data_IF_872156791184
#
_entry.id   IF_872156791184
#
_cell.length_a   1.000
_cell.length_b   1.000
_cell.length_c   1.000
_cell.angle_alpha   90.00
_cell.angle_beta   90.00
_cell.angle_gamma   90.00
#
_symmetry.space_group_name_H-M   'P 1'
#
loop_
_entity.id
_entity.type
_entity.pdbx_description
1 polymer ?
#
# COMPACT_ATOMS: atom_id res chain seq x y z
N UNK A 1 -14.26 0.19 -19.87
CA UNK A 1 -13.43 1.00 -20.33
C UNK A 1 -13.65 1.91 -21.35
N UNK A 2 -13.49 3.60 -21.05
CA UNK A 2 -13.65 4.43 -21.99
C UNK A 2 -12.77 4.26 -23.17
N UNK A 3 -12.78 3.96 -24.53
CA UNK A 3 -11.78 3.97 -25.08
C UNK A 3 -10.96 5.36 -25.39
N UNK A 4 -9.65 5.57 -25.18
CA UNK A 4 -9.07 7.11 -25.25
C UNK A 4 -8.06 6.61 -26.47
N UNK A 5 -8.50 7.40 -27.22
CA UNK A 5 -7.31 7.41 -28.95
C UNK A 5 -6.32 8.65 -28.91
N UNK A 6 -5.43 8.83 -27.83
CA UNK A 6 -4.29 9.41 -27.58
C UNK A 6 -3.13 9.12 -29.04
N UNK A 7 -2.68 10.02 -30.03
CA UNK A 7 -1.76 9.61 -30.80
C UNK A 7 -0.52 10.19 -29.86
N UNK A 8 0.26 9.57 -28.85
CA UNK A 8 1.58 10.02 -28.55
C UNK A 8 1.98 8.98 -27.90
N UNK A 9 3.45 8.90 -28.23
CA UNK A 9 4.53 8.22 -27.53
C UNK A 9 4.68 8.09 -26.34
N UNK A 10 4.42 9.33 -25.59
CA UNK A 10 4.84 8.96 -24.14
C UNK A 10 3.60 8.62 -23.56
N UNK A 11 2.42 8.54 -24.15
CA UNK A 11 1.20 8.19 -23.73
C UNK A 11 1.31 6.92 -23.32
N UNK A 12 1.89 6.21 -24.82
CA UNK A 12 1.98 4.70 -24.83
C UNK A 12 3.24 4.12 -23.92
N UNK A 13 4.19 4.82 -23.55
CA UNK A 13 5.24 4.64 -22.90
C UNK A 13 4.47 4.32 -21.37
N UNK A 14 3.94 5.43 -21.05
CA UNK A 14 3.36 5.53 -19.40
C UNK A 14 1.77 4.63 -19.63
N UNK A 15 1.22 4.00 -20.41
CA UNK A 15 0.50 3.01 -20.37
C UNK A 15 1.32 1.52 -20.19
N UNK A 16 2.36 1.63 -20.67
CA UNK A 16 3.24 0.05 -20.46
C UNK A 16 3.31 -0.11 -19.47
N UNK A 17 3.91 1.25 -18.81
CA UNK A 17 4.85 1.18 -17.43
C UNK A 17 3.91 0.80 -15.75
N UNK A 18 2.31 1.24 -16.20
CA UNK A 18 0.91 1.44 -15.16
C UNK A 18 1.12 0.08 -15.38
N UNK A 19 1.09 -0.61 -16.56
CA UNK A 19 0.52 -2.37 -16.78
C UNK A 19 1.82 -3.04 -16.27
N UNK A 20 2.76 -2.55 -16.81
CA UNK A 20 3.86 -3.49 -15.66
C UNK A 20 3.93 -3.33 -14.60
N UNK A 21 3.29 -2.40 -13.80
CA UNK A 21 3.74 -1.94 -12.30
C UNK A 21 2.22 -2.70 -11.79
N UNK A 22 1.18 -2.66 -12.72
CA UNK A 22 -0.35 -3.79 -11.97
C UNK A 22 -0.04 -5.36 -12.13
N UNK A 23 0.75 -5.29 -13.11
CA UNK A 23 0.98 -7.02 -13.37
C UNK A 23 2.17 -7.25 -11.91
N UNK A 24 2.73 -7.05 -12.02
CA UNK A 24 3.76 -6.79 -10.76
C UNK A 24 3.02 -7.01 -9.27
N UNK A 25 2.28 -5.75 -9.06
CA UNK A 25 0.97 -5.98 -8.20
C UNK A 25 0.28 -7.65 -8.13
N UNK A 26 0.04 -8.34 -9.15
CA UNK A 26 -0.97 -8.94 -8.81
C UNK A 26 -0.15 -10.06 -8.73
N UNK A 27 0.95 -10.24 -9.47
CA UNK A 27 2.06 -11.13 -9.18
C UNK A 27 2.53 -11.61 -7.49
N UNK A 28 2.41 -10.35 -7.01
CA UNK A 28 3.12 -10.53 -5.56
C UNK A 28 2.23 -11.05 -4.78
N UNK A 29 0.76 -10.43 -5.33
CA UNK A 29 -0.35 -10.99 -4.37
C UNK A 29 -0.61 -12.31 -4.62
N UNK A 30 -0.54 -13.10 -5.97
CA UNK A 30 -0.75 -14.20 -5.95
C UNK A 30 0.89 -15.02 -5.53
N UNK A 31 1.57 -14.31 -5.16
CA UNK A 31 2.90 -15.45 -4.37
C UNK A 31 2.20 -15.13 -3.11
N UNK A 32 1.42 -14.97 -2.42
CA UNK A 32 1.13 -14.63 -1.31
C UNK A 32 -0.29 -15.62 -1.01
N UNK A 33 -0.97 -16.53 -2.16
CA UNK A 33 -2.40 -17.22 -1.56
C UNK A 33 -1.66 -18.69 -0.97
N UNK A 34 -2.38 -18.91 0.07
CA UNK A 34 -2.50 -19.88 0.98
C UNK A 34 -1.95 -21.28 0.12
N UNK A 35 -2.87 -21.41 -1.19
CA UNK A 35 -3.18 -22.60 -1.78
C UNK A 35 -2.17 -23.03 -2.28
N UNK A 36 -0.88 -22.77 -1.99
CA UNK A 36 0.31 -23.32 -3.06
C UNK A 36 1.25 -23.93 -2.19
N UNK A 37 0.74 -24.49 -1.23
CA UNK A 37 1.89 -24.78 0.16
C UNK A 37 1.48 -26.12 0.47
N UNK A 38 1.22 -27.33 0.02
CA UNK A 38 0.67 -28.33 0.54
C UNK A 38 1.67 -29.53 1.06
N UNK A 39 2.67 -28.85 1.40
CA UNK A 39 3.47 -30.38 1.60
C UNK A 39 4.53 -29.52 3.04
N UNK A 40 4.86 -30.77 4.15
CA UNK A 40 6.01 -30.48 5.03
C UNK A 40 7.12 -29.56 5.24
N UNK A 41 7.61 -29.22 4.22
CA UNK A 41 8.54 -28.50 3.68
C UNK A 41 8.38 -26.89 3.75
N UNK A 42 7.14 -26.59 4.30
CA UNK A 42 6.47 -25.34 3.95
C UNK A 42 7.29 -23.93 4.66
N UNK A 43 7.81 -24.07 5.47
CA UNK A 43 7.84 -22.67 6.29
C UNK A 43 9.00 -22.15 5.60
N UNK A 44 10.33 -22.32 5.02
CA UNK A 44 11.25 -21.64 4.65
C UNK A 44 10.13 -21.28 2.89
N UNK A 45 9.89 -22.17 2.25
CA UNK A 45 9.30 -21.90 0.83
C UNK A 45 8.29 -20.37 1.06
N UNK A 46 7.32 -20.33 2.14
CA UNK A 46 6.65 -19.14 2.37
C UNK A 46 7.23 -18.04 2.70
N UNK A 47 8.59 -18.52 3.69
CA UNK A 47 9.38 -17.43 3.79
C UNK A 47 10.15 -16.27 2.84
N UNK A 48 10.39 -17.57 1.99
CA UNK A 48 11.08 -17.07 0.82
C UNK A 48 9.78 -16.52 -0.38
N UNK A 49 9.04 -16.85 -0.30
CA UNK A 49 7.50 -16.00 -1.13
C UNK A 49 7.11 -14.81 -0.80
N UNK A 50 7.08 -14.78 0.68
CA UNK A 50 7.66 -13.37 1.45
C UNK A 50 8.61 -12.25 0.87
N UNK A 51 10.03 -12.79 1.23
CA UNK A 51 10.70 -11.86 0.78
C UNK A 51 10.39 -11.66 -0.51
N UNK A 52 10.23 -12.71 -1.93
CA UNK A 52 9.72 -12.02 -3.19
C UNK A 52 9.09 -11.32 -3.05
N UNK A 53 7.59 -11.42 -3.01
CA UNK A 53 6.98 -10.41 -2.93
C UNK A 53 7.39 -8.58 -2.61
N UNK A 54 8.01 -8.61 -1.68
CA UNK A 54 8.65 -8.07 -1.23
C UNK A 54 9.46 -6.92 -2.63
N UNK A 55 10.14 -8.05 -3.13
CA UNK A 55 10.90 -7.02 -4.24
C UNK A 55 10.44 -6.92 -5.07
N UNK A 56 8.95 -7.73 -5.45
CA UNK A 56 8.21 -7.48 -6.92
C UNK A 56 7.37 -5.78 -6.19
N UNK A 57 7.24 -5.44 -5.24
CA UNK A 57 6.48 -4.80 -4.70
C UNK A 57 7.68 -3.13 -4.80
N UNK A 58 8.70 -3.36 -4.68
CA UNK A 58 9.37 -2.44 -4.62
C UNK A 58 9.95 -2.42 -6.56
N UNK A 59 9.55 -3.14 -6.86
CA UNK A 59 10.08 -3.28 -8.40
C UNK A 59 8.48 -2.14 -8.90
N UNK A 60 7.62 -2.98 -9.00
CA UNK A 60 6.16 -2.03 -9.12
C UNK A 60 6.18 -0.76 -9.27
N UNK A 61 6.59 -0.55 -7.66
CA UNK A 61 6.69 1.36 -7.29
C UNK A 61 7.80 1.80 -8.20
N UNK A 62 9.01 0.88 -8.72
CA UNK A 62 9.88 1.92 -9.38
C UNK A 62 9.59 2.00 -10.58
N UNK A 63 8.42 1.29 -11.30
CA UNK A 63 7.96 1.61 -12.33
C UNK A 63 6.96 2.45 -12.72
N UNK A 64 6.26 3.06 -11.52
CA UNK A 64 5.24 3.96 -11.01
C UNK A 64 6.34 5.30 -10.68
N UNK A 65 7.04 5.20 -10.25
CA UNK A 65 7.92 6.23 -10.15
C UNK A 65 8.50 6.80 -11.40
N UNK A 66 9.00 6.21 -11.81
CA UNK A 66 10.05 6.73 -13.18
C UNK A 66 8.61 7.38 -14.56
N UNK A 67 7.47 6.39 -13.90
CA UNK A 67 6.57 7.02 -14.55
C UNK A 67 5.81 8.76 -14.37
N UNK A 68 6.21 8.70 -13.04
CA UNK A 68 5.74 10.72 -12.62
C UNK A 68 6.47 11.42 -13.03
N UNK A 69 7.90 10.58 -12.27
CA UNK A 69 8.95 11.93 -12.25
C UNK A 69 9.93 11.89 -13.98
N UNK A 70 9.51 10.92 -14.54
CA UNK A 70 10.56 10.95 -16.01
C UNK A 70 9.48 11.12 -17.36
N UNK A 71 8.25 10.00 -17.55
CA UNK A 71 7.52 10.41 -18.30
C UNK A 71 6.07 11.37 -18.63
N UNK A 72 5.85 11.76 -17.31
CA UNK A 72 4.37 12.46 -17.35
C UNK A 72 5.04 13.88 -17.45
N UNK A 73 6.36 14.49 -17.74
CA UNK A 73 6.66 15.64 -17.62
C UNK A 73 6.72 15.92 -19.31
N UNK A 74 6.79 14.76 -19.66
CA UNK A 74 7.33 14.84 -21.12
C UNK A 74 5.88 15.15 -21.91
N UNK A 75 4.58 14.61 -21.76
CA UNK A 75 3.40 14.77 -22.18
C UNK A 75 2.85 16.24 -22.62
N UNK A 76 2.36 17.12 -23.49
CA UNK A 76 2.41 18.12 -23.54
C UNK A 76 1.58 18.45 -22.32
N UNK A 77 0.91 19.56 -21.73
CA UNK A 77 -0.41 19.88 -20.89
C UNK A 77 -1.91 20.05 -20.99
N UNK A 78 -1.65 20.02 -22.36
CA UNK A 78 -3.55 19.81 -22.92
C UNK A 78 -3.25 18.51 -22.74
N UNK A 79 -2.37 17.36 -22.97
CA UNK A 79 -2.45 15.51 -23.26
C UNK A 79 -2.90 14.92 -21.70
N UNK A 80 -1.57 15.88 -20.57
CA UNK A 80 -1.78 15.30 -19.42
C UNK A 80 -3.36 15.73 -18.80
N UNK A 81 -3.83 16.86 -18.74
CA UNK A 81 -5.37 16.96 -18.83
C UNK A 81 -6.33 16.29 -18.97
N UNK A 82 -5.85 15.59 -20.36
CA UNK A 82 -7.20 14.88 -20.51
C UNK A 82 -7.22 13.30 -20.77
N UNK A 83 -6.08 12.82 -19.88
CA UNK A 83 -5.56 11.64 -19.09
C UNK A 83 -7.08 10.90 -18.93
N UNK A 84 -6.68 9.52 -19.01
CA UNK A 84 -7.67 8.55 -18.65
C UNK A 84 -7.63 8.36 -17.05
N UNK A 85 -8.63 8.87 -15.82
CA UNK A 85 -8.59 8.98 -14.55
C UNK A 85 -7.19 8.27 -13.62
N UNK A 86 -7.26 6.74 -14.48
CA UNK A 86 -6.05 5.37 -13.81
C UNK A 86 -4.92 6.07 -14.07
N UNK A 87 -4.69 6.81 -15.12
CA UNK A 87 -3.48 7.32 -15.58
C UNK A 87 -3.19 8.61 -15.10
N UNK A 88 -3.76 9.41 -14.19
CA UNK A 88 -3.55 10.73 -13.54
C UNK A 88 -2.86 10.72 -12.29
N UNK A 89 -1.92 11.85 -12.04
CA UNK A 89 -0.59 11.95 -11.57
C UNK A 89 -0.76 11.48 -10.26
N UNK A 90 -2.01 12.11 -9.47
CA UNK A 90 -2.93 11.23 -8.04
C UNK A 90 -2.27 9.44 -7.81
N UNK A 91 -3.14 9.03 -8.89
CA UNK A 91 -3.23 7.50 -9.20
C UNK A 91 -2.12 6.88 -8.68
N UNK A 92 -1.45 7.73 -9.86
CA UNK A 92 -0.04 6.56 -9.92
C UNK A 92 0.90 7.08 -8.68
N UNK A 93 0.98 8.02 -8.01
CA UNK A 93 1.43 8.39 -6.67
C UNK A 93 0.73 7.45 -5.95
N UNK A 94 -0.28 7.56 -5.73
CA UNK A 94 -0.94 6.43 -5.17
C UNK A 94 -1.09 4.78 -4.73
N UNK A 95 -0.94 4.38 -6.25
CA UNK A 95 -0.37 3.08 -6.38
C UNK A 95 1.15 2.72 -6.16
N UNK A 96 1.92 3.89 -6.43
CA UNK A 96 3.35 3.81 -5.88
C UNK A 96 3.64 3.55 -4.42
N UNK A 97 3.07 4.21 -3.61
CA UNK A 97 3.07 4.51 -2.13
C UNK A 97 1.91 3.37 -1.63
N UNK A 98 0.68 2.51 -2.68
CA UNK A 98 0.51 1.52 -2.17
C UNK A 98 1.30 0.31 -2.31
N UNK A 99 2.23 0.12 -3.27
CA UNK A 99 3.07 -1.04 -3.49
C UNK A 99 4.04 -1.02 -2.65
N UNK A 100 4.77 0.05 -2.19
CA UNK A 100 5.52 0.28 -0.83
C UNK A 100 4.84 0.14 0.55
N UNK A 101 3.84 0.47 0.22
CA UNK A 101 2.87 0.05 2.08
C UNK A 101 2.51 -1.43 1.91
N UNK A 102 2.26 -2.27 1.14
CA UNK A 102 2.09 -3.25 0.87
C UNK A 102 3.51 -3.89 1.20
N UNK A 103 4.84 -3.42 0.65
CA UNK A 103 5.69 -4.33 1.06
C UNK A 103 6.41 -4.46 2.93
N UNK A 104 6.00 -2.87 3.12
CA UNK A 104 6.30 -2.79 4.71
C UNK A 104 5.09 -3.32 5.15
N UNK A 105 3.91 -4.49 5.01
CA UNK A 105 2.54 -5.14 5.44
C UNK A 105 3.53 -6.46 5.89
N UNK A 106 3.92 -7.18 4.51
CA UNK A 106 5.29 -8.12 4.82
C UNK A 106 6.13 -7.97 5.26
N UNK A 107 7.36 -7.09 5.11
CA UNK A 107 7.70 -7.02 6.38
C UNK A 107 7.42 -6.96 8.32
N UNK A 108 6.36 -6.48 9.02
CA UNK A 108 5.37 -6.48 9.98
C UNK A 108 5.46 -7.95 10.21
N UNK A 109 4.67 -8.49 9.12
CA UNK A 109 4.11 -10.00 8.97
C UNK A 109 5.55 -10.85 9.63
N UNK A 110 6.55 -10.80 8.73
CA UNK A 110 7.83 -11.38 8.92
C UNK A 110 8.12 -11.00 10.21
N UNK A 111 8.15 -10.01 10.93
CA UNK A 111 8.85 -9.29 12.10
C UNK A 111 7.78 -9.93 13.55
N UNK A 112 6.84 -10.10 13.06
CA UNK A 112 5.49 -10.48 14.17
C UNK A 112 5.86 -12.07 14.62
N UNK A 113 6.09 -12.76 13.48
CA UNK A 113 6.47 -13.97 13.51
C UNK A 113 7.93 -14.21 13.94
N UNK A 114 8.74 -13.84 13.98
CA UNK A 114 10.14 -13.46 14.61
C UNK A 114 9.91 -13.31 15.95
N UNK A 115 10.68 -14.24 16.81
CA UNK A 115 10.80 -14.18 17.98
C UNK A 115 12.26 -12.96 18.29
N UNK A 116 12.61 -12.75 17.68
CA UNK A 116 14.01 -11.56 17.49
C UNK A 116 13.88 -10.83 16.84
N UNK A 117 12.63 -10.28 16.77
CA UNK A 117 11.97 -8.73 16.43
C UNK A 117 11.35 -8.13 18.07
N UNK A 118 12.08 -7.01 18.27
CA UNK A 118 11.55 -6.29 18.95
C UNK A 118 10.18 -5.74 18.90
N UNK A 119 9.44 -5.33 19.72
CA UNK A 119 8.07 -4.64 19.94
C UNK A 119 8.80 -3.24 19.42
N UNK A 120 9.63 -2.52 19.48
CA UNK A 120 10.16 -1.66 18.89
C UNK A 120 10.24 -1.39 17.17
N UNK A 121 10.53 -2.57 16.55
CA UNK A 121 10.68 -2.90 15.42
C UNK A 121 9.59 -2.55 14.97
N UNK A 122 8.84 -3.46 15.13
CA UNK A 122 7.31 -3.99 14.66
C UNK A 122 6.83 -2.66 15.09
N UNK A 123 6.73 -1.90 15.59
CA UNK A 123 6.11 -0.02 16.43
C UNK A 123 6.25 0.54 14.81
N UNK A 124 7.75 0.57 15.19
CA UNK A 124 8.61 1.18 13.69
C UNK A 124 7.91 0.82 12.20
N UNK A 125 7.58 -0.28 11.82
CA UNK A 125 7.43 -0.77 10.70
C UNK A 125 6.10 -0.14 10.26
N UNK A 126 5.26 -0.61 11.85
CA UNK A 126 3.55 -0.32 11.62
C UNK A 126 3.35 1.28 11.26
N UNK A 127 4.27 2.33 12.23
CA UNK A 127 4.14 3.97 11.40
C UNK A 127 4.66 3.90 10.51
N UNK A 128 5.40 3.17 9.64
CA UNK A 128 5.56 3.33 8.23
C UNK A 128 5.19 3.17 7.35
N UNK A 129 4.31 2.12 7.51
CA UNK A 129 2.83 1.35 7.04
C UNK A 129 2.09 3.11 6.91
N UNK A 130 1.59 3.63 8.34
CA UNK A 130 0.73 4.21 8.27
C UNK A 130 1.06 5.84 7.88
N UNK A 131 2.61 5.92 7.31
CA UNK A 131 2.55 7.08 6.85
C UNK A 131 2.50 6.60 5.20
N UNK A 132 3.00 5.68 4.78
CA UNK A 132 2.54 5.41 3.22
C UNK A 132 1.35 5.61 3.00
N UNK A 133 0.47 4.70 3.51
CA UNK A 133 -1.02 4.59 3.02
C UNK A 133 -1.93 6.17 3.57
N UNK A 134 -1.51 7.19 4.48
CA UNK A 134 -1.70 8.33 4.97
C UNK A 134 -1.40 9.06 3.45
N UNK A 135 -0.06 9.11 2.95
CA UNK A 135 0.13 9.79 1.65
C UNK A 135 -0.51 9.29 -0.09
N UNK A 136 -0.69 8.24 0.30
CA UNK A 136 -1.73 7.68 -0.71
C UNK A 136 -3.39 8.57 -1.06
N UNK A 137 -3.74 7.80 0.42
CA UNK A 137 -4.76 8.85 0.66
C UNK A 137 -5.26 10.44 0.09
N UNK A 138 -4.23 10.92 0.49
CA UNK A 138 -3.92 12.19 0.16
C UNK A 138 -3.64 12.68 -1.46
N UNK A 139 -3.23 11.63 -1.97
CA UNK A 139 -3.21 12.21 -3.36
C UNK A 139 -4.28 11.25 -4.34
N UNK A 140 -5.45 10.29 -3.62
CA UNK A 140 -6.31 9.86 -4.34
C UNK A 140 -7.94 10.33 -3.58
N UNK A 141 -7.76 10.71 -2.61
CA UNK A 141 -9.22 11.41 -1.93
C UNK A 141 -10.09 12.67 -2.84
N UNK A 142 -8.92 13.45 -3.17
CA UNK A 142 -9.86 14.30 -3.92
C UNK A 142 -9.95 14.13 -5.73
N UNK A 143 -10.01 12.73 -6.03
CA UNK A 143 -9.89 12.49 -7.75
C UNK A 143 -11.62 12.07 -8.03
N UNK A 144 -11.99 12.72 -8.62
CA UNK A 144 -13.17 12.31 -9.24
C UNK A 144 -13.22 11.24 -9.92
N UNK A 145 -12.71 9.84 -8.85
CA UNK A 145 -12.97 8.34 -9.36
C UNK A 145 -14.14 7.65 -9.48
N UNK A 146 -15.38 8.18 -10.41
CA UNK A 146 -16.82 7.85 -9.95
C UNK A 146 -16.80 6.33 -10.97
N UNK A 147 -15.65 5.94 -11.29
CA UNK A 147 -15.67 4.80 -11.89
C UNK A 147 -15.62 3.56 -10.86
N UNK A 148 -16.37 2.08 -11.23
CA UNK A 148 -16.60 1.33 -10.18
C UNK A 148 -14.86 0.80 -9.97
N UNK A 149 -14.23 0.76 -10.45
CA UNK A 149 -12.58 0.01 -9.97
C UNK A 149 -11.96 1.22 -9.49
N UNK A 150 -12.50 2.88 -9.93
CA UNK A 150 -11.47 3.66 -9.07
C UNK A 150 -11.99 4.23 -7.24
N UNK A 151 -13.49 4.19 -7.41
CA UNK A 151 -14.02 3.61 -6.17
C UNK A 151 -13.69 3.07 -5.09
N UNK A 152 -13.57 1.88 -5.77
CA UNK A 152 -12.94 0.53 -5.04
C UNK A 152 -11.50 0.79 -4.47
N UNK A 153 -10.19 1.10 -5.24
CA UNK A 153 -9.21 1.87 -5.10
C UNK A 153 -9.28 2.68 -3.81
N UNK A 154 -10.43 3.30 -4.12
CA UNK A 154 -10.10 4.76 -2.89
C UNK A 154 -10.64 3.63 -1.75
N UNK A 155 -11.14 2.92 -1.64
CA UNK A 155 -11.86 2.04 -0.52
C UNK A 155 -10.92 1.45 0.47
N UNK A 156 -9.95 0.68 -0.82
CA UNK A 156 -9.16 -0.29 -0.67
C UNK A 156 -7.67 0.59 0.39
N UNK A 157 -7.17 1.62 0.23
CA UNK A 157 -5.99 3.19 0.44
C UNK A 157 -6.92 3.41 1.66
N UNK A 158 -8.16 3.69 1.99
CA UNK A 158 -8.85 4.12 3.22
C UNK A 158 -8.77 3.10 4.31
N UNK A 159 -9.36 1.39 3.76
CA UNK A 159 -8.99 0.64 4.64
C UNK A 159 -7.88 0.16 5.06
N UNK A 160 -6.99 0.44 4.26
CA UNK A 160 -5.20 -0.03 4.37
C UNK A 160 -5.13 0.92 5.68
N UNK A 161 -5.03 2.30 5.15
CA UNK A 161 -4.52 3.50 6.08
C UNK A 161 -5.31 3.11 7.69
N UNK A 162 -6.21 2.95 7.53
CA UNK A 162 -7.40 3.22 9.17
C UNK A 162 -6.63 1.45 10.13
N UNK A 163 -6.27 0.11 8.84
CA UNK A 163 -5.78 -0.69 9.27
C UNK A 163 -4.04 -0.59 9.75
N UNK A 164 -3.44 -0.05 9.06
CA UNK A 164 -2.25 0.22 9.86
C UNK A 164 -2.43 1.03 10.73
N UNK A 165 -3.36 1.80 11.11
CA UNK A 165 -3.42 2.61 12.15
C UNK A 165 -3.68 2.04 13.60
N UNK A 166 -4.42 0.73 13.09
CA UNK A 166 -5.11 0.13 14.28
C UNK A 166 -3.42 -0.86 14.97
N UNK A 167 -2.45 -1.20 13.44
CA UNK A 167 -1.03 -1.69 14.21
C UNK A 167 -0.72 -0.82 15.16
N UNK A 168 0.04 0.16 14.55
CA UNK A 168 0.50 1.36 15.26
C UNK A 168 0.06 1.87 16.55
N UNK A 169 -1.07 2.16 16.48
CA UNK A 169 -1.63 2.71 17.70
C UNK A 169 -1.31 1.14 18.92
N UNK A 170 -1.68 0.03 18.52
CA UNK A 170 -1.52 -1.05 19.08
C UNK A 170 0.28 -1.65 20.17
N UNK A 171 0.52 -1.50 18.99
CA UNK A 171 2.39 -1.91 19.16
C UNK A 171 2.90 -0.35 19.84
N UNK A 172 2.42 0.74 19.57
CA UNK A 172 2.79 2.12 20.82
C UNK A 172 1.69 1.87 21.97
N UNK A 173 0.93 1.57 22.31
CA UNK A 173 0.40 1.52 23.63
C UNK A 173 0.78 0.14 24.35
N UNK A 174 1.23 -1.05 24.18
CA UNK A 174 2.13 -1.71 24.85
C UNK A 174 3.86 -1.29 24.92
N UNK A 175 4.12 -0.80 23.91
CA UNK A 175 5.59 0.07 24.58
C UNK A 175 5.29 0.94 25.61
N UNK A 176 4.63 1.48 25.88
CA UNK A 176 4.23 2.67 26.57
C UNK A 176 3.85 2.29 28.09
N UNK A 177 3.16 0.52 27.93
CA UNK A 177 3.18 0.10 29.17
C UNK A 177 4.83 -0.81 29.76
N UNK A 178 5.35 -1.33 28.60
CA UNK A 178 6.23 -1.51 29.05
C UNK A 178 7.51 -0.34 29.55
N UNK A 179 7.32 0.93 29.22
CA UNK A 179 8.09 1.75 29.55
C UNK A 179 7.80 3.27 31.02
N UNK A 180 7.09 2.21 31.53
CA UNK A 180 6.50 3.23 32.59
C UNK A 180 5.65 4.83 32.57
N UNK A 181 5.30 5.17 30.83
CA UNK A 181 4.81 6.35 31.27
C UNK A 181 3.03 6.61 31.50
N UNK A 182 2.66 6.95 31.68
CA UNK A 182 1.17 7.29 32.84
C UNK A 182 0.16 6.38 32.04
N UNK A 183 -0.05 5.34 33.16
CA UNK A 183 -0.73 4.87 32.36
C UNK A 183 -2.18 4.71 31.62
N UNK A 184 -3.07 6.28 31.56
CA UNK A 184 -3.77 6.83 31.04
C UNK A 184 -3.40 7.39 29.78
N UNK A 185 -2.12 7.32 29.10
CA UNK A 185 -1.84 7.38 27.48
C UNK A 185 -1.52 6.53 27.24
N UNK A 186 -1.19 5.29 28.16
CA UNK A 186 -0.77 3.74 27.23
C UNK A 186 -2.21 3.16 27.18
N UNK A 187 -2.99 3.65 28.26
CA UNK A 187 -5.02 2.91 27.82
C UNK A 187 -5.35 3.64 26.79
N UNK A 188 -5.09 5.20 26.34
CA UNK A 188 -5.91 5.78 25.23
C UNK A 188 -5.45 5.48 24.04
N UNK A 189 -4.13 4.97 23.51
CA UNK A 189 -3.23 4.73 22.71
C UNK A 189 -3.92 3.23 22.40
N UNK A 190 -3.93 2.21 23.24
CA UNK A 190 -4.26 0.85 23.26
C UNK A 190 -6.20 0.56 23.12
N UNK A 191 -6.89 1.88 23.44
CA UNK A 191 -7.96 2.06 22.60
C UNK A 191 -8.78 2.40 21.21
N UNK A 192 -7.57 3.49 21.02
CA UNK A 192 -7.92 4.21 19.89
C UNK A 192 -7.31 3.15 18.89
N UNK A 193 -6.24 2.12 19.21
CA UNK A 193 -6.38 0.81 18.11
C UNK A 193 -7.23 0.05 18.22
N UNK A 194 -8.24 -0.48 19.01
CA UNK A 194 -9.68 -0.83 19.00
C UNK A 194 -10.79 -0.19 18.10
N UNK A 195 -10.87 0.77 18.41
CA UNK A 195 -11.50 1.67 17.67
C UNK A 195 -11.27 1.63 16.40
N UNK A 196 -9.99 1.76 15.72
CA UNK A 196 -9.83 1.40 14.36
C UNK A 196 -10.06 0.30 13.75
N UNK A 197 -9.80 -0.81 15.01
CA UNK A 197 -9.47 -2.12 14.09
C UNK A 197 -11.33 -2.37 14.01
N UNK A 198 -12.18 -1.79 14.93
CA UNK A 198 -13.60 -1.82 14.48
C UNK A 198 -13.78 -1.16 13.45
N UNK A 199 -13.34 -0.22 12.98
CA UNK A 199 -13.40 0.66 11.23
C UNK A 199 -12.64 0.13 10.38
N UNK A 200 -12.00 -0.40 11.03
CA UNK A 200 -11.00 -1.31 9.60
C UNK A 200 -11.93 -2.27 9.24
N UNK A 201 -12.32 -3.03 9.88
CA UNK A 201 -13.17 -4.40 9.17
C UNK A 201 -14.52 -3.61 8.98
N UNK A 202 -15.07 -2.57 9.29
CA UNK A 202 -16.52 -2.08 8.30
C UNK A 202 -15.68 -1.57 6.73
N UNK A 203 -14.88 -0.92 6.96
CA UNK A 203 -14.17 -0.89 5.71
C UNK A 203 -13.80 -1.62 4.70
N UNK A 204 -13.01 -2.43 5.15
CA UNK A 204 -12.92 -4.06 4.98
C UNK A 204 -14.33 -4.41 3.94
N UNK A 205 -15.11 -4.53 4.83
CA UNK A 205 -16.79 -4.84 4.11
C UNK A 205 -17.16 -4.12 2.75
N UNK A 206 -17.35 -2.95 3.31
CA UNK A 206 -17.75 -1.82 2.09
C UNK A 206 -16.80 -1.84 0.90
N UNK A 207 -15.21 -2.36 1.27
CA UNK A 207 -14.45 -2.46 -0.10
C UNK A 207 -14.77 -3.70 -0.63
N UNK A 208 -15.00 -4.62 -0.44
CA UNK A 208 -15.55 -6.15 -0.66
C UNK A 208 -17.02 -6.45 -1.36
N UNK A 209 -17.68 -5.61 -0.95
CA UNK A 209 -19.35 -5.40 -1.39
C UNK A 209 -19.49 -4.56 -2.41
N UNK A 210 -18.78 -3.23 -2.72
CA UNK A 210 -18.18 -2.41 -3.88
C UNK A 210 -18.14 -2.77 -4.75
N UNK A 211 -18.70 -2.98 -6.23
CA UNK A 211 -18.42 -3.16 -6.93
C UNK A 211 -17.19 -2.97 -7.82
N UNK A 212 -16.23 -3.53 -9.30
CA UNK A 212 -16.17 -5.19 -9.16
C UNK A 212 -16.27 -6.13 -7.73
N UNK A 213 -17.30 -7.02 -7.75
CA UNK A 213 -17.53 -7.62 -6.49
C UNK A 213 -16.02 -8.44 -5.99
N UNK A 214 -15.81 -8.30 -4.80
CA UNK A 214 -14.32 -9.38 -4.57
C UNK A 214 -14.71 -10.24 -3.23
N UNK A 215 -14.28 -11.57 -2.90
CA UNK A 215 -13.96 -12.42 -1.96
C UNK A 215 -13.19 -11.77 -1.20
N UNK A 216 -13.55 -11.83 0.10
CA UNK A 216 -12.89 -11.63 1.45
C UNK A 216 -12.52 -12.66 1.97
N UNK A 217 -10.68 -12.58 1.74
CA UNK A 217 -9.96 -14.29 2.24
C UNK A 217 -10.07 -13.54 4.03
N UNK A 218 -9.85 -15.04 4.23
CA UNK A 218 -9.53 -15.38 5.89
C UNK A 218 -8.43 -14.11 5.81
N UNK A 219 -8.07 -13.69 7.37
CA UNK A 219 -7.18 -12.76 7.91
C UNK A 219 -5.89 -13.56 8.06
N UNK A 220 -4.70 -12.96 7.29
CA UNK A 220 -3.71 -13.33 7.24
C UNK A 220 -2.27 -12.60 7.93
N UNK A 221 -1.03 -13.14 8.18
CA UNK A 221 -0.03 -11.98 8.63
C UNK A 221 -0.62 -11.01 9.66
N UNK A 222 -0.29 -9.70 9.52
CA UNK A 222 -0.39 -8.62 10.55
C UNK A 222 -1.67 -8.83 10.88
N UNK A 223 -2.26 -8.75 10.10
CA UNK A 223 -4.13 -8.73 10.21
C UNK A 223 -5.04 -9.74 10.79
N UNK A 224 -4.07 -10.56 10.74
CA UNK A 224 -4.90 -11.95 11.65
C UNK A 224 -4.12 -11.72 13.15
N UNK A 225 -2.86 -11.79 13.13
CA UNK A 225 -2.40 -10.94 14.62
C UNK A 225 -3.15 -10.28 15.23
N UNK A 226 -2.97 -8.87 14.76
CA UNK A 226 -4.01 -7.77 15.19
C UNK A 226 -5.76 -8.77 15.71
N UNK A 227 -6.40 -9.14 14.44
CA UNK A 227 -7.64 -9.94 15.04
C UNK A 227 -7.59 -10.33 16.32
N UNK A 228 -6.95 -11.33 16.51
CA UNK A 228 -6.60 -11.79 17.46
C UNK A 228 -6.10 -11.55 18.84
N UNK A 229 -4.88 -10.58 18.68
CA UNK A 229 -4.66 -9.96 19.64
C UNK A 229 -5.00 -9.08 20.22
N UNK A 230 -5.60 -7.62 20.11
CA UNK A 230 -5.76 -6.33 20.47
C UNK A 230 -7.47 -6.95 21.00
N UNK A 231 -8.52 -7.64 20.86
CA UNK A 231 -9.67 -8.09 21.40
C UNK A 231 -9.31 -8.27 23.00
N UNK A 232 -8.62 -9.34 23.15
CA UNK A 232 -8.08 -9.71 24.29
C UNK A 232 -6.83 -9.13 25.52
N UNK A 233 -6.16 -8.14 24.55
CA UNK A 233 -4.96 -7.66 25.54
C UNK A 233 -5.93 -6.12 26.24
N UNK A 234 -7.23 -5.68 25.78
CA UNK A 234 -7.75 -4.92 26.33
C UNK A 234 -9.29 -5.01 26.43
N UNK A 235 -9.83 -6.52 26.42
CA UNK A 235 -10.76 -6.87 27.14
C UNK A 235 -10.92 -7.09 28.92
N UNK A 236 -9.31 -7.53 28.91
CA UNK A 236 -9.11 -7.76 30.19
C UNK A 236 -8.65 -6.49 30.91
N UNK A 237 -8.31 -5.38 30.47
CA UNK A 237 -8.27 -3.73 30.69
C UNK A 237 -9.46 -2.54 31.21
N UNK A 238 -10.18 -2.85 30.89
CA UNK A 238 -11.40 -1.75 30.16
C UNK A 238 -11.15 -0.49 31.68
N UNK A 239 -11.15 0.67 30.88
CA UNK A 239 -11.77 1.58 31.44
C UNK A 239 -12.51 1.87 31.17
N UNK A 240 -14.10 2.09 31.78
CA UNK A 240 -15.28 1.95 31.47
C UNK A 240 -15.44 3.65 31.30
N UNK A 241 -15.25 3.56 29.57
CA UNK A 241 -15.66 4.90 28.94
C UNK A 241 -17.05 4.68 28.35
N UNK A 242 -18.19 5.47 29.02
CA UNK A 242 -19.47 5.16 27.85
C UNK A 242 -19.17 4.79 25.91
N UNK A 243 -20.15 4.57 25.57
CA UNK A 243 -20.00 4.14 23.87
C UNK A 243 -20.34 5.57 23.33
N UNK A 244 -20.32 7.00 23.72
CA UNK A 244 -20.51 8.10 23.06
C UNK A 244 -20.09 8.70 23.05
N UNK A 245 -18.44 8.33 23.33
CA UNK A 245 -16.96 8.58 22.62
C UNK A 245 -15.75 8.84 21.97
N UNK A 246 -16.81 7.89 20.82
CA UNK A 246 -15.37 7.08 19.44
C UNK A 246 -14.60 8.67 19.00
N UNK A 247 -15.15 9.33 18.67
CA UNK A 247 -14.30 10.53 18.30
C UNK A 247 -13.34 11.17 19.23
N UNK A 248 -13.88 11.45 20.15
CA UNK A 248 -13.01 12.12 21.25
C UNK A 248 -11.71 11.02 22.14
N UNK A 249 -12.25 9.84 21.83
CA UNK A 249 -11.13 8.63 22.18
C UNK A 249 -9.73 8.72 20.80
N UNK A 250 -10.17 9.08 19.87
CA UNK A 250 -9.67 9.43 18.56
C UNK A 250 -8.81 10.35 18.51
N UNK A 251 -8.98 11.37 19.12
CA UNK A 251 -8.61 13.34 20.12
C UNK A 251 -7.50 13.16 20.95
N UNK A 252 -8.08 11.95 22.05
CA UNK A 252 -7.15 11.52 23.30
C UNK A 252 -6.11 11.16 23.09
N UNK A 253 -5.98 10.67 21.75
CA UNK A 253 -4.87 9.29 21.62
C UNK A 253 -3.37 10.17 21.14
N UNK A 254 -2.36 9.43 22.02
CA UNK A 254 -1.21 10.38 21.73
C UNK A 254 -0.56 10.07 20.12
N UNK A 255 -0.02 10.98 19.86
CA UNK A 255 0.32 11.24 18.49
C UNK A 255 1.70 10.29 18.40
N UNK A 256 1.58 9.32 17.32
CA UNK A 256 2.74 8.18 16.89
C UNK A 256 3.92 8.56 16.89
N UNK A 257 4.74 7.90 17.03
CA UNK A 257 5.83 8.57 16.21
C UNK A 257 6.19 8.58 15.16
N UNK A 258 7.09 9.64 14.37
CA UNK A 258 7.08 9.71 13.25
C UNK A 258 8.99 9.17 12.88
N UNK A 259 8.89 7.71 12.18
CA UNK A 259 9.83 7.39 11.72
C UNK A 259 9.92 7.74 10.01
N UNK A 260 11.46 7.70 9.79
CA UNK A 260 11.98 7.84 8.39
C UNK A 260 11.29 6.06 7.31
N UNK A 261 11.18 6.63 6.26
CA UNK A 261 10.97 5.26 5.27
C UNK A 261 11.87 4.71 4.98
N UNK A 262 11.46 3.71 5.06
CA UNK A 262 12.83 2.46 4.87
C UNK A 262 12.98 2.03 3.55
N UNK A 263 11.36 1.82 2.64
CA UNK A 263 11.33 1.51 1.33
C UNK A 263 11.35 2.64 0.29
N UNK A 264 11.88 1.97 -0.67
CA UNK A 264 12.15 3.02 -1.90
C UNK A 264 11.58 2.40 -3.40
N UNK A 265 11.12 3.09 -4.18
CA UNK A 265 10.99 2.32 -5.14
C UNK A 265 12.66 1.88 -5.82
N UNK A 266 12.30 0.95 -6.79
CA UNK A 266 13.57 0.08 -7.20
C UNK A 266 13.91 0.88 -8.26
N UNK A 267 15.68 1.71 -8.26
CA UNK A 267 15.88 2.13 -8.99
C UNK A 267 15.36 1.82 -11.07
N UNK A 268 14.68 2.47 -11.50
CA UNK A 268 14.31 1.50 -12.88
C UNK A 268 14.33 2.90 -14.67
N UNK A 269 15.28 2.57 -15.34
CA UNK A 269 15.50 3.15 -16.49
C UNK A 269 14.51 2.34 -17.61
N UNK A 270 14.03 3.42 -18.91
CA UNK A 270 13.81 2.57 -19.68
C UNK A 270 15.13 1.91 -20.92
N UNK A 271 14.94 0.87 -21.43
CA UNK A 271 15.84 0.23 -22.24
C UNK A 271 16.25 0.86 -22.99
N UNK A 272 17.24 0.93 -23.19
CA UNK A 272 18.19 1.49 -24.84
C UNK A 272 17.39 1.50 -26.08
N UNK A 273 17.95 2.07 -26.77
CA UNK A 273 16.70 2.30 -28.37
C UNK A 273 17.23 0.94 -29.00
N UNK A 274 16.43 0.33 -29.55
CA UNK A 274 16.77 -0.86 -30.28
C UNK A 274 18.01 -0.39 -31.58
N UNK A 275 19.14 -1.13 -31.46
CA UNK A 275 19.80 -0.71 -32.67
C UNK A 275 19.19 -0.70 -34.30
N UNK A 276 17.82 -1.46 -34.69
CA UNK A 276 17.00 -1.39 -35.92
C UNK A 276 16.90 -0.15 -36.37
N UNK A 277 16.61 0.80 -35.56
CA UNK A 277 16.34 2.11 -35.18
C UNK A 277 17.99 2.87 -36.18
N UNK A 278 18.62 2.50 -35.91
CA UNK A 278 19.35 3.14 -36.71
C UNK A 278 20.40 3.22 -38.30
N UNK A 279 19.30 1.66 -38.28
CA UNK A 279 19.41 1.57 -39.86
C UNK A 279 18.71 2.56 -41.12
N UNK A 280 17.48 2.80 -40.27
CA UNK A 280 16.06 3.60 -40.54
C UNK A 280 16.35 5.56 -41.00
N UNK A 281 17.66 5.95 -39.99
CA UNK A 281 18.10 6.97 -40.45
C UNK A 281 19.45 7.33 -41.66
N UNK A 282 19.51 5.94 -42.20
CA UNK A 282 20.82 5.56 -43.04
C UNK A 282 19.94 5.71 -44.41
N UNK A 283 18.82 5.13 -44.23
CA UNK A 283 17.80 5.08 -45.50
C UNK A 283 17.42 6.19 -46.01
N UNK A 284 17.12 7.07 -45.37
CA UNK A 284 15.78 8.61 -45.27
C UNK A 284 17.15 9.33 -45.82
N UNK A 285 18.73 9.35 -46.52
CA UNK A 285 19.55 10.37 -46.16
C UNK A 285 19.61 9.08 -48.07
N UNK A 286 19.10 9.28 -48.64
CA UNK A 286 18.65 9.36 -50.03
C UNK A 286 18.50 10.26 -51.35
N UNK A 287 19.60 11.23 -52.03
CA UNK A 287 19.58 12.65 -52.83
C UNK A 287 18.45 12.34 -53.80
N UNK A 288 17.37 13.27 -53.46
CA UNK A 288 16.91 13.19 -54.97
C UNK A 288 17.65 13.65 -56.09
N UNK A 289 17.70 13.11 -57.20
CA UNK A 289 18.16 13.05 -58.48
C UNK A 289 17.04 12.70 -59.18
#
# INVERSE_FOLDING_TARGET
>A
MQETTMSDSWYEVLSVLHLMAVLLLSQANLLLLPNKFTSGYQSTALEDCKRASIDIFLKAAGYLDFAVQKVLPQLPLELRNDLPLDLSEGVLKALCLQALGQGVEIQLGMAIDSIKATLAVKRRLACEMVKYWHQAEEYIKDLPLANGWGEKHKLFIQWKHIEAKAIAYYLHGLILEEGNTSAGIAAAALQAAEEYLKESKMACDSFHVTLPSSRNPPPWGASKYLAERIPKDISSKTINWDSQKHEMIKQVAPALPDFVLSLKPDEYQLPSTDPSWNDLQVQNVVPTK
#
